data_IF_062949662756
#
_entry.id   IF_062949662756
#
_cell.length_a   1.000
_cell.length_b   1.000
_cell.length_c   1.000
_cell.angle_alpha   90.00
_cell.angle_beta   90.00
_cell.angle_gamma   90.00
#
_symmetry.space_group_name_H-M   'P 1'
#
loop_
_entity.id
_entity.type
_entity.pdbx_description
1 polymer ?
#
# COMPACT_ATOMS: atom_id res chain seq x y z
N UNK A 1 -12.94 -22.86 66.46
CA UNK A 1 -13.57 -22.35 67.79
C UNK A 1 -13.40 -21.26 68.53
N UNK A 2 -13.26 -20.41 68.60
CA UNK A 2 -14.87 -20.28 68.73
C UNK A 2 -15.53 -19.07 68.07
N UNK A 3 -16.57 -18.88 66.82
CA UNK A 3 -17.58 -17.94 66.09
C UNK A 3 -18.49 -16.97 67.39
N UNK A 4 -18.14 -15.71 66.87
CA UNK A 4 -18.38 -14.59 67.68
C UNK A 4 -20.16 -14.77 66.94
N UNK A 5 -21.47 -15.06 67.83
CA UNK A 5 -22.68 -14.84 67.63
C UNK A 5 -22.80 -13.60 67.50
N UNK A 6 -23.37 -12.52 66.91
CA UNK A 6 -23.86 -11.63 66.68
C UNK A 6 -25.37 -11.78 66.62
N UNK A 7 -26.37 -10.97 67.91
CA UNK A 7 -27.49 -11.26 67.86
C UNK A 7 -27.84 -9.78 67.21
N UNK A 8 -28.88 -9.81 66.17
CA UNK A 8 -29.96 -8.64 66.02
C UNK A 8 -30.87 -8.90 66.09
N UNK A 9 -31.16 -7.90 67.17
CA UNK A 9 -33.11 -7.91 67.54
C UNK A 9 -34.14 -7.09 66.98
N UNK A 10 -35.24 -7.18 65.94
CA UNK A 10 -36.09 -6.51 65.80
C UNK A 10 -37.07 -6.08 66.78
N UNK A 11 -37.55 -5.16 66.59
CA UNK A 11 -38.69 -4.00 67.25
C UNK A 11 -39.72 -4.58 67.27
N UNK A 12 -40.22 -5.97 66.81
CA UNK A 12 -41.64 -6.33 67.06
C UNK A 12 -41.60 -7.95 67.42
N UNK A 13 -41.42 -7.68 69.21
CA UNK A 13 -42.08 -9.02 69.74
C UNK A 13 -41.45 -10.12 69.63
N UNK A 14 -41.42 -10.96 68.05
CA UNK A 14 -40.84 -12.23 68.56
C UNK A 14 -39.61 -12.29 67.52
N UNK A 15 -37.89 -13.17 67.82
CA UNK A 15 -37.42 -13.52 67.60
C UNK A 15 -37.51 -14.63 66.30
N UNK A 16 -36.97 -13.60 65.08
CA UNK A 16 -36.55 -14.78 64.00
C UNK A 16 -35.00 -14.83 63.71
N UNK A 17 -34.62 -16.01 63.81
CA UNK A 17 -33.16 -16.51 63.27
C UNK A 17 -32.69 -16.47 61.63
N UNK A 18 -31.77 -15.39 61.41
CA UNK A 18 -31.90 -15.88 59.81
C UNK A 18 -30.43 -16.20 59.24
N UNK A 19 -30.13 -17.29 58.95
CA UNK A 19 -29.22 -18.07 58.44
C UNK A 19 -29.06 -17.86 57.12
N UNK A 20 -27.13 -17.56 56.89
CA UNK A 20 -26.54 -17.17 56.00
C UNK A 20 -26.65 -17.71 54.51
N UNK A 21 -27.57 -18.37 54.17
CA UNK A 21 -27.72 -19.28 52.95
C UNK A 21 -29.01 -19.49 52.29
N UNK A 22 -29.51 -17.92 51.89
CA UNK A 22 -30.65 -17.85 50.88
C UNK A 22 -30.55 -15.85 50.89
N UNK A 23 -30.65 -15.74 49.37
CA UNK A 23 -30.76 -14.52 49.08
C UNK A 23 -31.99 -13.66 49.92
N UNK A 24 -31.73 -12.44 50.39
CA UNK A 24 -32.38 -11.86 51.17
C UNK A 24 -32.27 -10.29 50.37
N UNK A 25 -32.94 -10.33 49.65
CA UNK A 25 -32.94 -8.86 48.60
C UNK A 25 -33.71 -8.22 49.31
N UNK A 26 -33.38 -6.86 49.36
CA UNK A 26 -33.57 -5.44 49.83
C UNK A 26 -35.43 -5.40 50.18
N UNK A 27 -35.64 -5.06 51.78
CA UNK A 27 -36.56 -4.05 52.17
C UNK A 27 -37.17 -4.13 53.50
N UNK A 28 -36.22 -2.96 53.87
CA UNK A 28 -36.79 -2.69 55.42
C UNK A 28 -36.08 -3.46 56.87
N UNK A 29 -34.37 -2.94 56.78
CA UNK A 29 -33.72 -2.33 58.16
C UNK A 29 -33.80 -1.18 58.21
N UNK A 30 -34.34 -0.36 58.43
CA UNK A 30 -34.02 1.45 59.10
C UNK A 30 -33.66 1.34 60.82
N UNK A 31 -32.01 1.90 60.61
CA UNK A 31 -31.31 2.04 61.76
C UNK A 31 -32.62 3.29 62.33
N UNK A 32 -33.01 2.92 63.65
CA UNK A 32 -33.59 3.63 64.92
C UNK A 32 -32.52 4.15 65.49
N UNK A 33 -31.71 5.41 65.91
CA UNK A 33 -31.11 6.38 66.52
C UNK A 33 -31.81 7.93 66.41
N UNK A 34 -32.34 8.11 67.62
CA UNK A 34 -32.95 9.67 68.05
C UNK A 34 -32.12 10.20 68.94
N UNK A 35 -31.59 11.46 68.80
CA UNK A 35 -30.42 12.35 69.21
C UNK A 35 -30.40 13.76 68.81
N UNK A 36 -30.73 14.89 69.63
CA UNK A 36 -30.96 15.78 69.59
C UNK A 36 -30.10 16.55 68.93
N UNK A 37 -30.22 17.94 68.46
CA UNK A 37 -29.69 19.42 68.18
C UNK A 37 -28.46 19.43 67.19
N UNK A 38 -29.23 19.93 66.05
CA UNK A 38 -27.99 20.59 65.45
C UNK A 38 -28.34 20.81 63.60
N UNK A 39 -29.60 21.88 62.99
CA UNK A 39 -29.94 21.75 61.96
C UNK A 39 -28.83 22.58 61.48
N UNK A 40 -27.62 21.79 60.92
CA UNK A 40 -26.60 22.08 59.85
C UNK A 40 -27.62 21.99 58.35
N UNK A 41 -27.73 22.91 57.56
CA UNK A 41 -28.39 22.80 55.87
C UNK A 41 -26.51 22.66 55.64
N UNK A 42 -26.97 21.19 55.29
CA UNK A 42 -25.62 20.49 54.49
C UNK A 42 -26.61 20.52 52.77
N UNK A 43 -26.39 22.16 52.39
CA UNK A 43 -26.90 22.16 50.88
C UNK A 43 -25.80 21.57 50.38
N UNK A 44 -26.03 20.21 49.89
CA UNK A 44 -25.17 19.51 48.99
C UNK A 44 -25.74 19.89 47.39
N UNK A 45 -25.09 21.14 47.01
CA UNK A 45 -24.72 21.42 45.68
C UNK A 45 -25.23 20.38 44.84
N UNK A 46 -25.27 19.67 44.10
CA UNK A 46 -25.19 18.41 43.22
C UNK A 46 -23.98 19.10 42.13
N UNK A 47 -22.91 18.13 42.49
CA UNK A 47 -21.72 18.71 41.10
C UNK A 47 -22.18 18.31 39.68
N UNK A 48 -22.84 18.59 39.65
CA UNK A 48 -23.30 18.55 37.94
C UNK A 48 -22.00 18.84 37.13
N UNK A 49 -21.32 19.65 37.32
CA UNK A 49 -20.02 19.78 36.73
C UNK A 49 -19.01 19.36 36.19
N UNK A 50 -18.26 18.10 37.26
CA UNK A 50 -17.17 17.34 37.69
C UNK A 50 -17.84 16.25 35.76
N UNK A 51 -19.11 16.03 35.19
CA UNK A 51 -19.46 14.51 34.47
C UNK A 51 -19.05 15.30 33.44
N UNK A 52 -19.64 16.83 33.07
CA UNK A 52 -19.14 17.76 32.22
C UNK A 52 -17.78 17.52 30.80
N UNK A 53 -17.24 17.81 32.37
CA UNK A 53 -15.68 17.79 32.24
C UNK A 53 -14.91 16.39 31.45
N UNK A 54 -15.21 15.44 31.95
CA UNK A 54 -14.90 13.67 31.29
C UNK A 54 -15.68 13.59 30.41
N UNK A 55 -16.57 14.12 30.20
CA UNK A 55 -17.62 13.78 28.62
C UNK A 55 -16.74 14.02 27.43
N UNK A 56 -16.63 15.57 27.59
CA UNK A 56 -15.91 16.35 26.63
C UNK A 56 -14.54 16.22 26.20
N UNK A 57 -13.78 15.21 27.32
CA UNK A 57 -12.58 14.60 26.92
C UNK A 57 -12.22 13.52 26.14
N UNK A 58 -13.33 12.67 26.61
CA UNK A 58 -13.52 11.47 26.00
C UNK A 58 -13.86 11.22 24.39
N UNK A 59 -15.18 12.96 24.20
CA UNK A 59 -15.36 13.17 22.84
C UNK A 59 -13.90 13.90 22.21
N UNK A 60 -13.63 14.79 22.79
CA UNK A 60 -11.92 15.62 22.04
C UNK A 60 -11.10 14.22 21.52
N UNK A 61 -10.88 13.23 21.83
CA UNK A 61 -9.30 12.24 22.08
C UNK A 61 -10.23 11.13 21.19
N UNK A 62 -11.63 10.87 20.69
CA UNK A 62 -12.07 9.90 20.17
C UNK A 62 -12.34 11.11 18.89
N UNK A 63 -12.42 12.03 18.60
CA UNK A 63 -12.37 13.00 17.43
C UNK A 63 -11.18 12.95 16.80
N UNK A 64 -10.19 12.93 17.62
CA UNK A 64 -8.43 12.98 17.57
C UNK A 64 -7.97 11.63 17.01
N UNK A 65 -8.12 10.55 17.66
CA UNK A 65 -8.24 9.51 17.22
C UNK A 65 -9.38 8.81 15.99
N UNK A 66 -10.16 9.40 15.76
CA UNK A 66 -10.53 9.83 14.16
C UNK A 66 -10.34 9.91 13.58
N UNK A 67 -9.53 11.60 13.57
CA UNK A 67 -8.85 12.13 12.91
C UNK A 67 -7.68 11.96 12.41
N UNK A 68 -6.41 11.29 13.41
CA UNK A 68 -5.31 10.43 13.75
C UNK A 68 -5.55 9.24 12.20
N UNK A 69 -6.80 8.21 12.70
CA UNK A 69 -7.21 7.20 11.53
C UNK A 69 -7.20 7.41 10.24
N UNK A 70 -7.22 8.86 9.51
CA UNK A 70 -7.20 9.11 7.86
C UNK A 70 -5.84 9.29 7.76
N UNK A 71 -4.59 9.34 8.87
CA UNK A 71 -3.61 9.88 8.26
C UNK A 71 -2.76 8.49 7.64
N UNK A 72 -3.15 7.11 7.07
CA UNK A 72 -3.09 5.89 6.43
C UNK A 72 -2.14 6.60 5.59
N UNK A 73 -0.58 6.67 5.15
CA UNK A 73 0.23 6.91 4.17
C UNK A 73 -0.57 5.78 2.76
N UNK A 74 -0.67 6.58 2.08
CA UNK A 74 -0.84 5.64 0.53
C UNK A 74 0.59 5.83 0.28
N UNK A 75 0.72 4.19 -0.13
CA UNK A 75 1.68 3.44 -0.84
C UNK A 75 1.76 3.37 -1.94
N UNK A 76 1.96 4.70 -2.45
CA UNK A 76 1.83 5.19 -3.64
C UNK A 76 2.98 4.06 -4.42
N UNK A 77 2.40 3.19 -5.88
CA UNK A 77 2.75 2.46 -6.10
C UNK A 77 3.93 3.05 -6.96
N UNK A 78 5.21 2.24 -7.35
CA UNK A 78 6.24 2.77 -7.39
C UNK A 78 5.87 3.12 -9.76
N UNK A 79 6.09 4.84 -10.04
CA UNK A 79 5.90 4.59 -11.42
C UNK A 79 6.46 3.68 -12.25
N UNK A 80 5.96 3.17 -13.24
CA UNK A 80 6.60 2.33 -14.56
C UNK A 80 7.51 2.86 -15.12
N UNK A 81 9.33 2.44 -15.14
CA UNK A 81 10.24 3.02 -15.50
C UNK A 81 10.53 2.10 -16.62
N UNK A 82 11.00 2.59 -17.93
CA UNK A 82 11.57 2.21 -19.07
C UNK A 82 12.72 2.99 -19.43
N UNK A 83 13.87 1.63 -19.64
CA UNK A 83 15.60 2.15 -19.78
C UNK A 83 15.98 1.14 -20.27
N UNK A 84 16.90 2.14 -21.07
CA UNK A 84 18.09 0.90 -22.08
C UNK A 84 19.37 0.78 -21.02
N UNK A 85 19.75 -0.36 -21.27
CA UNK A 85 20.66 -0.95 -20.46
C UNK A 85 21.89 -1.87 -21.57
N UNK A 86 23.34 -0.86 -21.43
CA UNK A 86 23.85 -0.15 -20.94
C UNK A 86 23.14 1.24 -21.46
N UNK A 87 22.79 2.41 -20.34
CA UNK A 87 22.57 3.70 -20.89
C UNK A 87 23.61 4.54 -21.55
N UNK A 88 24.91 3.99 -22.11
CA UNK A 88 25.52 4.56 -22.87
C UNK A 88 26.60 3.31 -23.20
N UNK A 89 26.78 3.91 -24.43
CA UNK A 89 27.80 2.83 -24.78
C UNK A 89 28.86 4.06 -26.04
N UNK A 90 30.26 3.70 -25.76
CA UNK A 90 30.67 4.25 -26.78
C UNK A 90 30.99 3.50 -28.33
N UNK A 91 30.68 4.14 -29.08
CA UNK A 91 30.26 3.91 -30.66
C UNK A 91 32.10 4.32 -31.17
N UNK A 92 31.93 2.46 -31.32
CA UNK A 92 32.73 2.26 -32.42
C UNK A 92 32.39 1.94 -33.87
N UNK A 93 32.64 2.81 -34.69
CA UNK A 93 32.40 2.62 -36.28
C UNK A 93 32.89 0.91 -36.63
N UNK A 94 31.69 0.16 -36.83
CA UNK A 94 31.37 -1.03 -37.17
C UNK A 94 31.50 -2.23 -36.37
N UNK A 95 31.59 -1.51 -34.98
CA UNK A 95 31.45 -2.63 -33.95
C UNK A 95 29.91 -3.02 -33.96
N UNK A 96 29.39 -4.06 -33.28
CA UNK A 96 28.23 -3.97 -32.93
C UNK A 96 27.85 -4.26 -31.40
N UNK A 97 27.33 -3.37 -30.74
CA UNK A 97 27.33 -3.15 -29.23
C UNK A 97 25.50 -3.86 -29.08
N UNK A 98 25.05 -4.57 -27.99
CA UNK A 98 23.61 -4.98 -27.85
C UNK A 98 23.50 -4.08 -26.40
N UNK A 99 21.82 -3.59 -26.68
CA UNK A 99 21.50 -2.75 -26.08
C UNK A 99 19.82 -3.42 -25.63
N UNK A 100 19.77 -3.76 -24.09
CA UNK A 100 18.42 -4.04 -23.82
C UNK A 100 17.37 -2.79 -23.28
N UNK A 101 16.22 -3.04 -23.66
CA UNK A 101 15.15 -1.92 -23.15
C UNK A 101 14.44 -2.44 -22.05
N UNK A 102 14.61 -1.98 -21.17
CA UNK A 102 14.26 -2.84 -19.35
C UNK A 102 12.82 -1.74 -19.42
N UNK A 103 12.12 -2.57 -18.45
CA UNK A 103 10.98 -2.07 -18.00
C UNK A 103 11.24 -2.64 -16.49
N UNK A 104 10.45 -1.65 -15.43
CA UNK A 104 10.06 -2.20 -13.98
C UNK A 104 9.42 -1.22 -13.34
N UNK A 105 8.84 -1.45 -12.03
CA UNK A 105 7.43 -1.02 -11.58
C UNK A 105 6.33 -1.01 -12.43
N UNK A 106 6.21 -2.13 -13.54
CA UNK A 106 4.86 -2.32 -13.57
C UNK A 106 4.21 -3.75 -12.94
N UNK A 107 2.64 -3.68 -13.28
CA UNK A 107 1.65 -4.93 -13.02
C UNK A 107 1.11 -5.02 -13.91
N UNK A 108 0.66 -6.52 -14.24
CA UNK A 108 -0.57 -7.14 -14.56
C UNK A 108 -0.10 -6.69 -16.51
N UNK A 109 1.27 -6.52 -17.13
CA UNK A 109 1.52 -6.44 -18.13
C UNK A 109 0.96 -7.80 -19.19
N UNK A 110 -0.48 -7.39 -20.52
CA UNK A 110 -0.65 -8.67 -21.35
C UNK A 110 -0.01 -7.93 -22.88
N UNK A 111 0.32 -6.53 -22.83
CA UNK A 111 0.92 -6.27 -24.07
C UNK A 111 1.75 -4.55 -23.66
N UNK A 112 2.33 -4.65 -24.71
CA UNK A 112 3.41 -3.82 -24.56
C UNK A 112 3.15 -2.97 -26.47
N UNK A 113 3.41 -1.60 -26.78
CA UNK A 113 3.58 -0.91 -27.71
C UNK A 113 4.29 0.60 -27.36
N UNK A 114 5.60 0.05 -27.83
CA UNK A 114 6.75 0.98 -27.63
C UNK A 114 7.33 1.56 -29.26
N UNK A 115 7.52 2.75 -29.13
CA UNK A 115 8.53 3.16 -30.32
C UNK A 115 9.90 4.21 -29.63
N UNK A 116 11.08 3.88 -30.66
CA UNK A 116 12.04 4.08 -29.75
C UNK A 116 13.03 5.11 -30.58
N UNK A 117 13.25 6.05 -30.37
CA UNK A 117 14.33 6.82 -31.14
C UNK A 117 15.32 6.57 -31.24
N UNK A 118 16.76 6.97 -32.56
CA UNK A 118 18.04 7.05 -32.45
C UNK A 118 18.39 7.63 -33.50
N UNK A 119 19.65 8.41 -33.25
CA UNK A 119 20.21 9.27 -34.64
C UNK A 119 20.92 8.63 -35.51
N UNK A 120 20.14 8.39 -36.45
CA UNK A 120 20.78 7.32 -37.81
C UNK A 120 22.09 7.54 -38.09
N UNK A 121 22.06 9.21 -37.98
CA UNK A 121 23.55 9.46 -38.35
C UNK A 121 24.60 8.83 -37.95
N UNK A 122 24.76 8.39 -36.12
CA UNK A 122 25.49 8.31 -35.39
C UNK A 122 25.41 7.06 -35.66
N UNK A 123 24.28 5.86 -34.96
CA UNK A 123 24.27 4.11 -35.33
C UNK A 123 23.33 3.90 -36.32
N UNK A 124 23.55 2.30 -36.66
CA UNK A 124 22.80 1.80 -37.41
C UNK A 124 22.15 0.90 -36.52
N UNK A 125 20.87 -0.13 -36.65
CA UNK A 125 19.91 -0.85 -36.13
C UNK A 125 20.73 -2.10 -37.02
N UNK A 126 21.10 -3.33 -36.50
CA UNK A 126 21.67 -4.73 -36.83
C UNK A 126 20.49 -5.80 -36.99
N UNK A 127 19.86 -6.11 -38.16
CA UNK A 127 18.75 -6.81 -38.07
C UNK A 127 19.14 -8.28 -37.39
N UNK A 128 17.66 -8.33 -36.78
CA UNK A 128 17.74 -9.57 -36.08
C UNK A 128 17.13 -10.55 -36.58
N UNK A 129 16.53 -10.81 -37.88
CA UNK A 129 16.64 -11.95 -38.33
C UNK A 129 16.16 -11.98 -39.97
N UNK A 130 17.64 -12.21 -40.34
CA UNK A 130 18.20 -12.37 -42.00
C UNK A 130 16.58 -13.17 -42.82
N UNK A 131 16.19 -13.87 -42.08
CA UNK A 131 14.85 -14.53 -43.25
C UNK A 131 13.67 -13.93 -43.11
N UNK A 132 13.34 -12.59 -42.04
CA UNK A 132 12.35 -11.31 -42.19
C UNK A 132 13.01 -10.26 -43.25
N UNK A 133 11.76 -10.10 -43.90
CA UNK A 133 11.61 -9.08 -44.45
C UNK A 133 11.90 -7.25 -44.11
N UNK A 134 13.02 -6.47 -43.97
CA UNK A 134 13.34 -5.32 -43.60
C UNK A 134 14.60 -5.19 -42.27
N UNK A 135 14.71 -4.64 -41.16
CA UNK A 135 15.27 -4.61 -40.03
C UNK A 135 14.40 -4.64 -38.89
N UNK A 136 14.72 -5.82 -38.34
CA UNK A 136 13.96 -5.92 -37.03
C UNK A 136 14.79 -6.32 -35.61
N UNK A 137 14.54 -6.67 -34.47
CA UNK A 137 14.86 -6.11 -33.39
C UNK A 137 14.47 -7.58 -32.65
N UNK A 138 15.55 -8.26 -31.07
CA UNK A 138 15.18 -9.37 -30.76
C UNK A 138 14.30 -8.97 -30.17
N UNK A 139 12.58 -9.87 -29.73
CA UNK A 139 11.93 -9.40 -28.53
C UNK A 139 12.31 -10.31 -27.36
N UNK A 140 12.00 -9.24 -26.00
CA UNK A 140 12.46 -9.60 -24.83
C UNK A 140 11.86 -10.70 -24.52
N UNK A 141 11.38 -10.79 -23.21
CA UNK A 141 11.02 -11.58 -22.08
C UNK A 141 9.40 -10.87 -21.72
N UNK A 142 9.32 -9.96 -21.52
CA UNK A 142 8.09 -8.94 -21.23
C UNK A 142 7.55 -7.99 -21.89
N UNK A 143 6.61 -8.39 -22.23
CA UNK A 143 5.57 -10.08 -21.76
C UNK A 143 6.06 -10.80 -22.59
N UNK A 144 5.89 -11.73 -22.61
CA UNK A 144 5.74 -13.26 -23.05
C UNK A 144 5.37 -12.86 -24.68
N UNK A 145 6.11 -13.07 -25.41
CA UNK A 145 5.54 -12.79 -27.03
C UNK A 145 5.22 -13.25 -27.62
N UNK A 146 3.68 -13.77 -27.36
CA UNK A 146 3.28 -15.06 -27.90
C UNK A 146 2.90 -14.38 -29.46
N UNK A 147 2.25 -13.13 -29.55
CA UNK A 147 1.84 -12.52 -30.45
C UNK A 147 2.36 -10.97 -30.80
N UNK A 148 3.27 -11.10 -31.84
CA UNK A 148 3.97 -9.58 -32.21
C UNK A 148 3.38 -9.25 -33.42
N UNK A 149 2.40 -8.20 -33.27
CA UNK A 149 2.15 -7.42 -34.26
C UNK A 149 2.76 -6.23 -34.94
N UNK A 150 4.04 -5.79 -34.33
CA UNK A 150 4.88 -4.74 -35.18
C UNK A 150 6.28 -5.42 -34.51
N UNK A 151 7.77 -5.38 -35.83
CA UNK A 151 8.36 -5.41 -35.14
C UNK A 151 9.53 -5.01 -36.30
N UNK A 152 9.77 -3.64 -36.55
CA UNK A 152 10.74 -2.99 -37.30
C UNK A 152 11.48 -2.26 -37.00
N UNK A 153 12.67 -1.47 -37.55
CA UNK A 153 13.64 -0.79 -37.61
C UNK A 153 13.89 -0.28 -38.83
N UNK A 154 13.98 1.29 -39.13
CA UNK A 154 14.27 2.07 -39.75
C UNK A 154 15.47 2.86 -39.81
N UNK A 155 16.87 2.52 -40.30
CA UNK A 155 17.92 3.17 -40.12
C UNK A 155 17.83 4.73 -41.23
N UNK A 156 16.91 5.05 -41.93
CA UNK A 156 16.65 5.87 -42.54
C UNK A 156 16.08 7.27 -41.88
N UNK A 157 15.22 6.80 -41.39
CA UNK A 157 14.51 7.45 -39.97
C UNK A 157 14.60 7.56 -38.68
N UNK A 158 14.90 7.01 -38.19
CA UNK A 158 15.96 6.69 -36.65
C UNK A 158 14.91 6.13 -35.96
N UNK A 159 13.74 5.43 -36.17
CA UNK A 159 13.11 4.61 -35.30
C UNK A 159 12.81 3.48 -35.35
N UNK A 160 12.28 2.65 -34.28
CA UNK A 160 11.87 1.74 -33.85
C UNK A 160 10.83 1.40 -33.51
N UNK A 161 9.93 0.21 -34.35
CA UNK A 161 8.25 0.21 -33.26
C UNK A 161 8.04 -1.54 -33.05
N UNK A 162 7.63 -1.96 -32.03
CA UNK A 162 7.80 -2.76 -31.36
C UNK A 162 6.82 -3.11 -30.64
N UNK A 163 5.74 -3.97 -30.96
CA UNK A 163 4.19 -4.44 -30.42
C UNK A 163 3.93 -5.74 -30.17
N UNK A 164 4.15 -5.85 -29.15
CA UNK A 164 3.89 -7.61 -28.42
C UNK A 164 2.55 -7.76 -27.52
N UNK A 165 2.10 -9.19 -27.75
CA UNK A 165 1.46 -9.31 -26.56
C UNK A 165 0.93 -10.92 -26.13
N UNK A 166 0.72 -10.92 -25.11
CA UNK A 166 1.41 -12.59 -24.30
C UNK A 166 -0.64 -13.00 -24.09
N UNK A 167 -0.82 -13.92 -25.05
CA UNK A 167 -2.54 -14.57 -24.56
C UNK A 167 -2.20 -15.61 -23.36
N UNK A 168 -3.52 -16.19 -23.06
CA UNK A 168 -3.82 -17.23 -22.56
C UNK A 168 -2.82 -17.88 -21.46
N UNK A 169 -2.16 -16.61 -20.87
CA UNK A 169 -0.98 -17.14 -19.76
C UNK A 169 -1.40 -16.55 -18.57
N UNK A 170 -0.36 -16.24 -17.40
CA UNK A 170 -0.52 -15.60 -15.97
C UNK A 170 -0.15 -14.03 -16.45
N UNK A 171 0.03 -12.98 -15.62
CA UNK A 171 0.56 -11.89 -16.49
C UNK A 171 1.88 -11.91 -16.12
N UNK A 172 2.32 -10.51 -17.04
CA UNK A 172 3.83 -11.10 -17.00
C UNK A 172 4.25 -10.23 -15.65
N UNK A 173 6.11 -10.72 -15.38
CA UNK A 173 6.67 -9.92 -14.52
C UNK A 173 6.57 -8.29 -14.01
N UNK A 174 6.89 -8.19 -12.91
CA UNK A 174 6.51 -6.43 -12.78
C UNK A 174 7.81 -6.20 -13.24
N UNK A 175 8.97 -6.58 -13.65
CA UNK A 175 10.28 -6.20 -14.38
C UNK A 175 11.07 -6.95 -15.51
N UNK A 176 11.31 -6.47 -16.24
CA UNK A 176 12.08 -7.66 -17.49
C UNK A 176 12.48 -6.84 -18.58
N UNK A 177 13.12 -7.69 -19.95
CA UNK A 177 13.82 -7.35 -20.92
C UNK A 177 12.50 -7.35 -21.69
N UNK A 178 11.94 -5.99 -22.64
CA UNK A 178 11.14 -5.49 -23.20
C UNK A 178 11.26 -6.31 -24.79
N UNK A 179 12.80 -5.75 -24.82
CA UNK A 179 13.43 -6.19 -26.37
C UNK A 179 14.67 -5.87 -26.24
N UNK A 180 15.69 -6.44 -27.14
CA UNK A 180 17.08 -6.43 -27.05
C UNK A 180 17.43 -5.95 -28.60
N UNK A 181 17.96 -4.65 -28.53
CA UNK A 181 18.50 -4.19 -29.74
C UNK A 181 20.05 -4.20 -30.43
N UNK A 182 20.60 -4.69 -30.91
CA UNK A 182 21.92 -4.93 -31.85
C UNK A 182 22.34 -3.40 -32.65
N UNK A 183 22.93 -2.75 -32.31
CA UNK A 183 23.32 -1.49 -32.67
C UNK A 183 24.80 -1.14 -33.62
N UNK A 184 25.12 -0.82 -34.47
CA UNK A 184 26.27 -0.84 -35.24
C UNK A 184 26.84 0.56 -34.88
N UNK A 185 28.27 1.12 -34.86
CA UNK A 185 27.99 2.49 -34.78
C UNK A 185 28.74 2.71 -36.44
N UNK A 186 28.04 4.18 -36.95
CA UNK A 186 28.70 4.52 -38.04
C UNK A 186 29.33 5.85 -37.48
N UNK A 187 29.68 6.58 -36.53
CA UNK A 187 30.04 7.54 -36.23
C UNK A 187 31.10 7.62 -35.31
N UNK A 188 32.24 6.98 -35.08
CA UNK A 188 33.29 6.83 -33.75
C UNK A 188 33.11 8.45 -32.69
N UNK A 189 33.06 8.13 -31.26
CA UNK A 189 33.25 9.05 -30.54
C UNK A 189 31.82 10.10 -30.57
N UNK A 190 30.88 9.29 -31.22
CA UNK A 190 29.41 10.50 -30.85
C UNK A 190 28.81 9.47 -29.68
N UNK A 191 27.59 10.05 -29.60
CA UNK A 191 26.63 9.46 -28.50
C UNK A 191 25.27 9.70 -29.38
N UNK A 192 24.29 8.75 -29.54
CA UNK A 192 23.17 8.56 -29.90
C UNK A 192 22.23 8.19 -28.56
N UNK A 193 22.02 8.86 -28.31
CA UNK A 193 20.90 8.69 -27.13
C UNK A 193 19.39 7.65 -27.82
N UNK A 194 19.24 6.41 -26.87
CA UNK A 194 17.97 5.95 -27.39
C UNK A 194 16.64 6.50 -26.52
N UNK A 195 15.74 6.83 -27.21
CA UNK A 195 14.58 7.83 -26.42
C UNK A 195 12.88 6.92 -26.65
N UNK A 196 12.38 6.65 -25.51
CA UNK A 196 10.95 6.40 -25.41
C UNK A 196 10.14 7.05 -25.92
N UNK A 197 9.16 7.12 -26.95
CA UNK A 197 7.95 8.07 -26.80
C UNK A 197 6.60 6.94 -27.24
#
# INVERSE_FOLDING_TARGET
MMDGVVTFGCTSGRTRYCSPTAECQARACQVLSHGRNGLRHIGSTPHLGRWRAAAATCVLLASLLLLLLELTPVMADAEPVVVPSPQHIDIIQGEVDVIDLLISNVTGVYGIDIQVRFDPAVIEIVDADAEADGVQVYPGDLPQPDNVTTNWADNQTGVIRYTATQQDSAPAADSGVVLTILVSGRIAGRQSPLTIE
#
